data_IF_546527083558
#
_entry.id   IF_546527083558
#
_cell.length_a   1.000
_cell.length_b   1.000
_cell.length_c   1.000
_cell.angle_alpha   90.00
_cell.angle_beta   90.00
_cell.angle_gamma   90.00
#
_symmetry.space_group_name_H-M   'P 1'
#
loop_
_entity.id
_entity.type
_entity.pdbx_description
1 polymer ?
#
# COMPACT_ATOMS: atom_id res chain seq x y z
N UNK A 1 14.58 -22.64 -6.38
CA UNK A 1 13.95 -21.76 -7.22
C UNK A 1 13.39 -20.29 -6.49
N UNK A 2 14.01 -19.18 -6.74
CA UNK A 2 13.16 -17.86 -6.93
C UNK A 2 12.23 -17.91 -7.49
N UNK A 3 11.19 -16.88 -7.43
CA UNK A 3 10.19 -16.65 -7.71
C UNK A 3 9.53 -15.38 -7.12
N UNK A 4 9.94 -14.48 -8.05
CA UNK A 4 9.95 -13.21 -7.72
C UNK A 4 8.11 -12.49 -7.46
N UNK A 5 8.17 -12.14 -6.67
CA UNK A 5 6.69 -11.14 -6.49
C UNK A 5 6.69 -9.57 -6.85
N UNK A 6 5.83 -9.13 -7.21
CA UNK A 6 5.60 -7.57 -7.36
C UNK A 6 4.74 -7.22 -7.10
N UNK A 7 4.53 -5.72 -6.36
CA UNK A 7 3.90 -5.13 -5.95
C UNK A 7 2.67 -4.50 -6.82
N UNK A 8 1.23 -4.77 -6.86
CA UNK A 8 0.81 -3.70 -8.05
C UNK A 8 0.38 -2.72 -7.08
N UNK A 9 0.25 -1.29 -8.41
CA UNK A 9 -0.01 0.18 -7.86
C UNK A 9 -1.34 0.36 -8.52
N UNK A 10 -1.57 1.11 -7.35
CA UNK A 10 -2.69 2.03 -7.86
C UNK A 10 -2.23 3.99 -8.24
N UNK A 11 -2.81 4.73 -8.74
CA UNK A 11 -2.38 6.52 -8.49
C UNK A 11 -3.02 6.64 -7.36
N UNK A 12 -2.20 7.82 -6.33
CA UNK A 12 -2.48 8.55 -5.43
C UNK A 12 -3.58 9.26 -5.93
N UNK A 13 -4.58 9.51 -4.97
CA UNK A 13 -5.56 10.76 -4.98
C UNK A 13 -5.40 11.40 -3.54
N UNK A 14 -6.17 12.55 -3.71
CA UNK A 14 -6.61 13.35 -2.62
C UNK A 14 -5.36 13.55 -1.75
N UNK A 15 -5.43 14.30 -0.53
CA UNK A 15 -4.34 13.98 0.53
C UNK A 15 -2.79 13.21 0.35
N UNK A 16 -2.74 12.20 -0.07
CA UNK A 16 -1.86 11.10 -0.99
C UNK A 16 -0.98 11.91 -1.80
N UNK A 17 -1.54 12.70 -2.53
CA UNK A 17 -0.71 13.38 -3.78
C UNK A 17 -0.13 14.10 -3.05
N UNK A 18 -0.37 15.23 -1.67
CA UNK A 18 0.85 15.66 -1.31
C UNK A 18 2.06 14.75 -0.69
N UNK A 19 2.24 13.65 -1.03
CA UNK A 19 3.18 12.94 -0.10
C UNK A 19 3.85 11.90 -1.69
N UNK A 20 3.07 11.58 -2.71
CA UNK A 20 3.53 10.64 -3.93
C UNK A 20 2.38 10.57 -4.70
N UNK A 21 2.93 10.37 -6.50
CA UNK A 21 2.05 10.43 -7.18
C UNK A 21 1.54 9.09 -7.32
N UNK A 22 1.91 7.69 -6.25
CA UNK A 22 1.48 6.69 -6.77
C UNK A 22 1.51 5.99 -5.40
N UNK A 23 0.61 4.88 -5.06
CA UNK A 23 0.35 4.11 -4.23
C UNK A 23 0.27 2.39 -4.39
N UNK A 24 0.11 1.62 -3.26
CA UNK A 24 0.03 0.18 -3.33
C UNK A 24 -1.64 -0.05 -3.69
N UNK A 25 -1.84 -0.92 -4.63
CA UNK A 25 -2.87 -1.50 -4.27
C UNK A 25 -3.54 -2.49 -3.18
N UNK A 26 -4.48 -1.56 -2.23
CA UNK A 26 -4.42 -2.20 -1.13
C UNK A 26 -5.94 -2.63 -1.12
N UNK A 27 -6.55 -4.03 -1.01
CA UNK A 27 -7.66 -4.57 -1.10
C UNK A 27 -8.53 -4.42 0.23
N UNK A 28 -10.15 -4.55 0.39
CA UNK A 28 -10.33 -5.09 1.61
C UNK A 28 -10.22 -6.91 1.47
N UNK A 29 -10.22 -7.01 2.79
CA UNK A 29 -10.10 -8.58 3.49
C UNK A 29 -10.82 -9.74 2.71
N UNK A 30 -12.02 -9.27 2.26
CA UNK A 30 -12.89 -9.85 1.57
C UNK A 30 -12.63 -10.08 -0.29
N UNK A 31 -12.40 -9.43 -0.60
CA UNK A 31 -11.52 -8.91 -1.84
C UNK A 31 -9.97 -9.26 -2.23
N UNK A 32 -8.82 -9.56 -1.21
CA UNK A 32 -7.68 -9.88 -0.70
C UNK A 32 -8.28 -11.61 -0.71
N UNK A 33 -9.34 -12.42 -0.39
CA UNK A 33 -9.82 -13.74 0.17
C UNK A 33 -9.88 -14.18 -1.47
N UNK A 34 -10.15 -13.48 -2.23
CA UNK A 34 -10.99 -13.67 -3.32
C UNK A 34 -9.66 -13.40 -4.90
N UNK A 35 -8.77 -12.32 -4.42
CA UNK A 35 -7.93 -12.54 -5.53
C UNK A 35 -6.96 -13.42 -5.29
N UNK A 36 -6.48 -14.11 -4.08
CA UNK A 36 -5.71 -15.38 -3.98
C UNK A 36 -6.28 -16.65 -4.19
N UNK A 37 -7.75 -16.70 -4.79
CA UNK A 37 -8.33 -18.06 -5.24
C UNK A 37 -7.85 -18.04 -6.65
N UNK A 38 -7.31 -19.76 -6.48
CA UNK A 38 -6.70 -20.26 -8.08
C UNK A 38 -7.72 -20.39 -9.57
N UNK A 39 -8.94 -20.31 -9.26
CA UNK A 39 -9.80 -20.60 -10.15
C UNK A 39 -10.01 -19.49 -10.85
N UNK A 40 -10.10 -17.96 -10.42
CA UNK A 40 -10.25 -16.81 -11.03
C UNK A 40 -9.85 -16.38 -12.34
N UNK A 41 -10.42 -15.67 -13.04
CA UNK A 41 -10.31 -15.81 -14.28
C UNK A 41 -9.75 -14.33 -14.18
N UNK A 42 -8.76 -14.08 -14.99
CA UNK A 42 -7.72 -12.30 -15.20
C UNK A 42 -9.06 -11.54 -15.00
N UNK A 43 -10.22 -11.28 -15.70
CA UNK A 43 -11.40 -10.31 -15.86
C UNK A 43 -11.53 -10.49 -14.58
N UNK A 44 -12.09 -11.52 -13.83
CA UNK A 44 -12.52 -11.11 -12.34
C UNK A 44 -10.73 -10.53 -10.90
N UNK A 45 -9.82 -11.45 -11.71
CA UNK A 45 -9.15 -10.56 -10.83
C UNK A 45 -8.50 -8.39 -11.37
N UNK A 46 -8.95 -8.58 -12.49
CA UNK A 46 -9.22 -6.82 -12.88
C UNK A 46 -10.15 -6.21 -12.35
N UNK A 47 -11.35 -7.20 -12.37
CA UNK A 47 -12.72 -6.29 -11.66
C UNK A 47 -12.66 -5.88 -10.18
N UNK A 48 -11.83 -6.89 -9.35
CA UNK A 48 -11.39 -6.39 -8.02
C UNK A 48 -10.26 -5.73 -7.85
N UNK A 49 -9.34 -5.33 -8.66
CA UNK A 49 -8.53 -4.47 -8.55
C UNK A 49 -9.08 -3.21 -8.99
N UNK A 50 -10.10 -2.68 -9.48
CA UNK A 50 -10.50 -1.76 -10.29
C UNK A 50 -11.66 -1.38 -9.24
N UNK A 51 -12.46 -2.47 -8.87
CA UNK A 51 -13.84 -1.87 -8.10
C UNK A 51 -13.64 -2.28 -6.35
N UNK A 52 -12.37 -3.09 -6.20
CA UNK A 52 -12.03 -3.01 -4.77
C UNK A 52 -11.15 -2.88 -4.20
N UNK A 53 -10.63 -1.75 -4.38
CA UNK A 53 -9.25 -0.69 -3.99
C UNK A 53 -9.79 -0.09 -2.71
N UNK A 54 -9.11 -0.20 -1.75
CA UNK A 54 -9.73 1.27 -0.70
C UNK A 54 -9.21 2.11 -1.39
N UNK A 55 -10.04 3.38 -0.96
CA UNK A 55 -10.19 4.56 -1.14
C UNK A 55 -8.82 5.35 -0.19
N UNK A 56 -8.38 6.33 -1.27
CA UNK A 56 -7.55 6.87 -0.62
C UNK A 56 -7.62 7.62 0.66
N UNK A 57 -8.97 7.70 1.49
CA UNK A 57 -9.63 8.34 2.37
C UNK A 57 -9.63 7.12 3.47
N UNK A 58 -9.46 5.97 3.55
CA UNK A 58 -9.14 4.97 4.01
C UNK A 58 -7.69 5.07 4.93
N UNK A 59 -6.83 5.83 4.42
CA UNK A 59 -5.48 5.87 4.70
C UNK A 59 -5.43 7.40 5.63
N UNK A 60 -4.55 6.98 6.93
CA UNK A 60 -4.13 7.93 7.28
C UNK A 60 -2.39 7.95 7.41
N UNK A 61 -1.87 9.10 7.56
CA UNK A 61 -0.27 9.18 7.30
C UNK A 61 0.45 10.63 8.09
N UNK A 62 1.52 10.11 8.32
CA UNK A 62 2.46 11.01 9.20
C UNK A 62 3.68 10.86 9.05
N UNK A 63 4.39 12.17 9.23
CA UNK A 63 6.31 11.85 9.15
C UNK A 63 6.62 10.90 9.92
N UNK A 64 7.72 10.50 9.36
CA UNK A 64 8.79 9.64 10.21
C UNK A 64 9.99 10.20 10.41
N UNK A 65 11.18 9.90 11.23
CA UNK A 65 12.64 9.74 11.16
C UNK A 65 13.20 9.37 9.36
N UNK A 66 13.87 9.82 9.31
CA UNK A 66 14.81 9.31 8.27
C UNK A 66 15.87 8.49 8.05
N UNK A 67 15.87 7.43 9.69
CA UNK A 67 16.23 6.84 9.94
C UNK A 67 15.72 5.55 8.95
N UNK A 68 14.37 5.38 8.93
CA UNK A 68 13.48 4.56 8.23
C UNK A 68 14.61 4.30 6.99
N UNK A 69 14.84 5.18 6.18
CA UNK A 69 15.54 5.04 4.70
C UNK A 69 16.90 4.06 4.68
N UNK A 70 17.46 3.89 5.66
CA UNK A 70 18.56 2.68 6.25
C UNK A 70 17.85 1.24 6.26
N UNK A 71 17.64 0.42 5.46
CA UNK A 71 17.72 -0.82 5.59
C UNK A 71 18.15 -2.05 7.13
N UNK A 72 18.96 -1.36 7.16
CA UNK A 72 19.94 -2.14 8.81
C UNK A 72 19.28 -0.94 10.12
N UNK A 73 18.23 -0.41 9.76
CA UNK A 73 17.24 0.01 11.03
C UNK A 73 15.94 -0.84 10.78
N UNK A 74 15.71 -1.63 11.88
CA UNK A 74 14.39 -2.52 11.75
C UNK A 74 13.73 -2.42 13.18
N UNK A 75 13.96 -1.04 13.73
CA UNK A 75 12.92 -1.08 15.52
C UNK A 75 11.84 -0.69 15.31
N UNK A 76 10.83 -0.40 16.23
CA UNK A 76 10.09 0.25 16.08
C UNK A 76 9.63 1.30 15.80
N UNK A 77 10.11 2.02 16.20
CA UNK A 77 10.81 3.74 16.39
C UNK A 77 10.18 4.19 14.80
N UNK A 78 10.77 3.33 13.85
CA UNK A 78 10.67 3.79 12.73
C UNK A 78 9.14 4.39 12.17
N UNK A 79 8.40 3.86 12.39
CA UNK A 79 6.58 4.17 12.13
C UNK A 79 6.44 4.99 13.18
N UNK A 80 6.99 5.34 14.20
CA UNK A 80 6.54 6.83 15.55
C UNK A 80 6.94 7.79 14.48
N UNK A 81 5.12 8.88 14.95
CA UNK A 81 5.29 10.09 14.34
C UNK A 81 6.45 10.94 15.08
N UNK A 82 7.05 11.58 14.10
CA UNK A 82 7.85 13.03 14.53
C UNK A 82 6.91 14.02 14.75
N UNK A 83 7.63 14.99 15.53
CA UNK A 83 6.70 16.16 15.64
C UNK A 83 7.96 16.89 14.35
N UNK A 84 6.91 17.38 13.41
CA UNK A 84 7.58 17.97 12.10
C UNK A 84 7.68 19.87 12.53
N UNK A 85 8.03 20.13 13.40
CA UNK A 85 8.10 21.42 14.23
C UNK A 85 9.38 21.71 14.72
N UNK A 86 10.48 20.06 14.95
CA UNK A 86 11.69 20.07 15.82
C UNK A 86 13.06 19.41 14.41
#
# INVERSE_FOLDING_TARGET
MFRPVLLVRSAAEKGLLDIHDRRPLALTAEAAKRWLQQDISAQEAEDIARNESLPADAFAWHAVSKDVGNVKNQGRELIIPINPAL
#
